data_IF_543190798784
#
_entry.id   IF_543190798784
#
_cell.length_a   1.000
_cell.length_b   1.000
_cell.length_c   1.000
_cell.angle_alpha   90.00
_cell.angle_beta   90.00
_cell.angle_gamma   90.00
#
_symmetry.space_group_name_H-M   'P 1'
#
loop_
_entity.id
_entity.type
_entity.pdbx_description
1 polymer ?
#
# COMPACT_ATOMS: atom_id res chain seq x y z
N UNK A 1 -7.58 19.80 -12.98
CA UNK A 1 -6.23 18.98 -13.18
C UNK A 1 -6.20 18.53 -14.49
N UNK A 2 -4.71 18.84 -14.68
CA UNK A 2 -4.43 19.57 -15.52
C UNK A 2 -3.99 17.60 -16.45
N UNK A 3 -3.59 17.82 -17.48
CA UNK A 3 -2.63 16.46 -18.42
C UNK A 3 -1.65 16.15 -17.62
N UNK A 4 -0.63 16.96 -17.15
CA UNK A 4 0.79 16.74 -15.79
C UNK A 4 0.27 15.55 -14.91
N UNK A 5 -1.16 15.76 -14.16
CA UNK A 5 -1.13 15.65 -12.79
C UNK A 5 -1.95 14.08 -13.41
N UNK A 6 -2.31 14.05 -14.49
CA UNK A 6 -3.05 12.92 -14.86
C UNK A 6 -2.18 11.50 -15.34
N UNK A 7 -1.28 12.10 -16.16
CA UNK A 7 -0.47 10.72 -16.92
C UNK A 7 1.31 10.94 -16.46
N UNK A 8 1.36 12.37 -16.22
CA UNK A 8 3.36 12.81 -15.91
C UNK A 8 3.44 12.31 -14.31
N UNK A 9 2.65 12.53 -13.73
CA UNK A 9 2.61 12.38 -12.14
C UNK A 9 3.19 10.89 -11.16
N UNK A 10 2.10 10.07 -11.62
CA UNK A 10 2.04 8.75 -11.33
C UNK A 10 3.07 7.62 -11.74
N UNK A 11 3.57 8.23 -13.23
CA UNK A 11 4.81 7.84 -13.80
C UNK A 11 5.95 8.23 -13.07
N UNK A 12 6.23 9.55 -12.66
CA UNK A 12 6.96 9.88 -12.16
C UNK A 12 7.04 9.60 -10.60
N UNK A 13 6.56 9.53 -10.05
CA UNK A 13 5.79 9.09 -8.20
C UNK A 13 6.60 7.70 -8.57
N UNK A 14 6.21 6.66 -9.55
CA UNK A 14 6.31 5.13 -9.97
C UNK A 14 7.90 5.69 -10.07
N UNK A 15 8.50 5.97 -10.82
CA UNK A 15 9.71 6.12 -10.82
C UNK A 15 10.64 6.13 -10.11
N UNK A 16 10.12 7.37 -8.88
CA UNK A 16 10.90 8.04 -7.90
C UNK A 16 10.87 7.08 -6.33
N UNK A 17 9.80 6.22 -6.48
CA UNK A 17 9.59 5.17 -5.93
C UNK A 17 10.10 3.82 -6.24
N UNK A 18 10.83 3.83 -7.24
CA UNK A 18 11.22 2.57 -7.72
C UNK A 18 12.82 2.47 -7.94
N UNK A 19 13.16 3.54 -7.22
CA UNK A 19 14.51 3.28 -6.24
C UNK A 19 15.27 2.44 -5.79
N UNK A 20 16.61 1.83 -5.96
CA UNK A 20 17.03 0.93 -5.69
C UNK A 20 16.91 0.65 -4.01
N UNK A 21 17.60 1.87 -3.38
CA UNK A 21 17.46 2.03 -1.77
C UNK A 21 15.86 1.75 -1.47
N UNK A 22 14.77 2.36 -2.07
CA UNK A 22 13.56 2.10 -1.64
C UNK A 22 12.83 0.49 -1.99
N UNK A 23 13.25 -0.05 -3.15
CA UNK A 23 12.91 -0.87 -3.54
C UNK A 23 13.45 -2.52 -2.20
N UNK A 24 15.10 -2.14 -1.88
CA UNK A 24 15.40 -2.63 -0.70
C UNK A 24 14.77 -2.70 0.69
N UNK A 25 14.41 -1.41 0.71
CA UNK A 25 13.55 -1.59 1.92
C UNK A 25 12.07 -2.01 2.01
N UNK A 26 11.67 -2.07 0.95
CA UNK A 26 10.21 -2.93 0.61
C UNK A 26 10.40 -4.57 0.84
N UNK A 27 11.45 -4.90 0.03
CA UNK A 27 12.42 -6.49 0.47
C UNK A 27 12.73 -6.43 1.94
N UNK A 28 12.51 -5.82 2.49
CA UNK A 28 12.94 -6.29 4.01
C UNK A 28 11.25 -6.11 4.61
N UNK A 29 10.41 -5.57 4.35
CA UNK A 29 9.37 -5.33 5.27
C UNK A 29 8.12 -6.06 4.91
N UNK A 30 7.98 -5.64 3.18
CA UNK A 30 6.72 -6.84 3.23
C UNK A 30 6.82 -7.98 2.88
N UNK A 31 7.54 -9.18 2.60
CA UNK A 31 7.49 -10.39 3.34
C UNK A 31 7.22 -10.70 4.46
N UNK A 32 6.93 -9.77 5.47
CA UNK A 32 6.49 -10.38 6.76
C UNK A 32 5.05 -10.40 6.93
N UNK A 33 4.02 -10.13 5.93
CA UNK A 33 2.52 -9.80 5.95
C UNK A 33 2.48 -11.35 5.25
N UNK A 34 0.90 -11.37 6.53
CA UNK A 34 0.55 -12.72 6.07
C UNK A 34 -1.05 -12.45 6.34
N UNK A 35 -1.93 -13.81 5.56
CA UNK A 35 -3.18 -13.94 5.59
C UNK A 35 -3.61 -12.66 4.62
N UNK A 36 -4.77 -12.38 5.39
CA UNK A 36 -5.70 -11.02 4.61
C UNK A 36 -4.65 -9.60 4.86
N UNK A 37 -4.68 -9.42 3.71
CA UNK A 37 -3.40 -7.90 3.80
C UNK A 37 -4.61 -6.72 3.33
N UNK A 38 -4.53 -6.00 3.84
CA UNK A 38 -4.78 -4.60 3.76
C UNK A 38 -3.17 -3.74 3.17
N UNK A 39 -3.56 -3.28 2.16
CA UNK A 39 -2.49 -2.13 1.41
C UNK A 39 -2.78 -0.92 1.49
N UNK A 40 -2.14 0.24 2.14
CA UNK A 40 -2.74 1.66 1.72
C UNK A 40 -1.53 2.30 1.09
N UNK A 41 -2.46 2.78 0.20
CA UNK A 41 -1.41 3.23 -0.86
C UNK A 41 -1.13 2.64 -1.55
N UNK A 42 -1.55 1.25 -2.36
CA UNK A 42 -1.16 0.62 -3.39
C UNK A 42 -0.25 0.80 -4.75
N UNK A 43 -1.27 2.26 -4.67
CA UNK A 43 -0.36 2.79 -6.06
C UNK A 43 -0.28 2.05 -7.22
N UNK A 44 0.64 1.66 -7.77
CA UNK A 44 1.25 1.33 -9.21
C UNK A 44 1.88 -0.72 -8.74
N UNK A 45 1.40 -0.88 -7.38
CA UNK A 45 1.67 -2.08 -7.14
C UNK A 45 3.27 -2.63 -6.74
N UNK A 46 4.10 -1.46 -6.56
CA UNK A 46 5.10 -1.88 -5.98
C UNK A 46 5.64 -3.00 -4.96
N UNK A 47 4.82 -2.87 -4.24
CA UNK A 47 5.19 -4.01 -3.14
C UNK A 47 4.73 -5.52 -3.57
N UNK A 48 3.73 -5.24 -4.65
CA UNK A 48 3.09 -6.85 -5.15
C UNK A 48 4.45 -8.08 -5.40
N UNK A 49 5.31 -8.28 -6.23
CA UNK A 49 6.13 -8.83 -6.05
C UNK A 49 6.65 -9.32 -4.47
N UNK A 50 6.72 -8.70 -3.50
CA UNK A 50 7.89 -9.35 -2.33
C UNK A 50 6.71 -9.91 -1.93
N UNK A 51 5.76 -9.62 -1.53
CA UNK A 51 4.58 -10.89 -0.68
C UNK A 51 4.81 -11.90 -1.08
N UNK A 52 4.72 -12.71 0.11
CA UNK A 52 4.91 -14.28 0.27
C UNK A 52 3.86 -15.36 0.13
N UNK A 53 3.69 -16.03 -1.58
CA UNK A 53 2.67 -16.87 -1.35
C UNK A 53 1.86 -17.37 -0.55
N UNK A 54 3.06 -17.93 0.38
CA UNK A 54 3.22 -19.10 1.09
C UNK A 54 2.34 -18.26 2.39
N UNK A 55 1.88 -17.51 2.70
CA UNK A 55 1.86 -16.73 3.74
C UNK A 55 0.57 -15.95 3.35
N UNK A 56 0.65 -15.43 2.17
CA UNK A 56 -0.61 -14.36 1.88
C UNK A 56 -1.55 -15.19 1.16
N UNK A 57 -2.64 -15.13 1.90
CA UNK A 57 -4.56 -15.43 1.25
C UNK A 57 -4.74 -14.19 0.23
N UNK A 58 -4.59 -13.05 0.49
CA UNK A 58 -5.21 -12.23 -0.50
C UNK A 58 -4.76 -10.72 -0.34
N UNK A 59 -4.66 -10.03 -1.13
CA UNK A 59 -4.32 -8.40 -0.79
C UNK A 59 -5.74 -7.40 -1.63
N UNK A 60 -5.90 -6.41 -0.42
CA UNK A 60 -7.12 -5.62 -0.59
C UNK A 60 -6.12 -4.38 -1.00
N UNK A 61 -5.99 -3.69 -2.01
CA UNK A 61 -5.19 -2.41 -2.27
C UNK A 61 -6.13 -1.26 -1.96
N UNK A 62 -5.81 -0.37 -1.10
CA UNK A 62 -6.85 0.82 -1.31
C UNK A 62 -5.92 2.13 -1.57
N UNK A 63 -6.52 2.61 -2.44
CA UNK A 63 -5.73 3.92 -3.27
C UNK A 63 -6.46 5.04 -4.11
N UNK A 64 -6.64 6.14 -3.77
CA UNK A 64 -7.27 7.15 -4.39
C UNK A 64 -7.35 7.01 -6.63
N UNK A 65 -6.64 6.72 -6.28
CA UNK A 65 -5.86 6.65 -7.83
C UNK A 65 -6.17 5.12 -8.59
N UNK A 66 -6.92 5.31 -9.78
CA UNK A 66 -8.06 4.05 -10.29
C UNK A 66 -6.29 3.92 -11.70
N UNK A 67 -5.94 5.02 -12.04
CA UNK A 67 -4.42 5.14 -12.96
C UNK A 67 -3.53 4.12 -12.03
N UNK A 68 -3.40 4.69 -11.34
CA UNK A 68 -2.25 3.92 -10.44
C UNK A 68 -2.35 2.35 -10.53
N UNK A 69 -3.59 2.00 -10.41
CA UNK A 69 -3.95 0.61 -10.23
C UNK A 69 -3.88 0.04 -11.91
N UNK A 70 -4.03 1.03 -12.56
CA UNK A 70 -4.26 0.02 -14.04
C UNK A 70 -2.83 -0.15 -14.30
N UNK A 71 -1.66 0.83 -13.75
CA UNK A 71 -0.01 0.13 -14.06
C UNK A 71 0.29 -0.82 -13.25
N UNK A 72 -0.68 -1.41 -12.02
CA UNK A 72 -0.92 -2.48 -11.13
C UNK A 72 -0.95 -3.84 -12.30
N UNK A 73 -1.75 -3.52 -12.74
CA UNK A 73 -2.69 -4.76 -13.20
C UNK A 73 -1.91 -6.31 -13.90
N UNK A 74 -0.88 -5.72 -14.32
CA UNK A 74 0.18 -6.76 -15.02
C UNK A 74 0.90 -7.26 -13.52
N UNK A 75 1.12 -7.08 -13.12
CA UNK A 75 1.81 -7.52 -11.77
C UNK A 75 1.07 -8.11 -10.79
N UNK A 76 -0.55 -7.60 -10.48
CA UNK A 76 -1.38 -8.42 -9.81
C UNK A 76 -1.75 -9.71 -10.71
N UNK A 77 -2.05 -9.58 -12.12
CA UNK A 77 -1.87 -10.85 -12.63
C UNK A 77 -1.37 -12.35 -12.79
N UNK A 78 -0.03 -11.88 -12.16
CA UNK A 78 0.99 -12.60 -12.12
C UNK A 78 1.09 -13.39 -10.43
N UNK A 79 0.50 -12.71 -9.69
CA UNK A 79 0.40 -13.82 -8.50
C UNK A 79 -0.50 -14.77 -8.50
N UNK A 80 0.23 -15.48 -7.51
CA UNK A 80 -0.84 -17.33 -6.49
C UNK A 80 -2.01 -16.65 -5.87
N UNK A 81 -1.82 -15.41 -5.88
CA UNK A 81 -3.29 -14.69 -4.56
C UNK A 81 -3.52 -14.09 -4.70
N UNK A 82 -5.25 -13.62 -5.05
CA UNK A 82 -6.54 -12.51 -5.62
C UNK A 82 -5.61 -10.84 -4.77
N UNK A 83 -5.88 -10.29 -5.84
CA UNK A 83 -5.76 -9.03 -5.55
C UNK A 83 -6.95 -8.24 -5.62
N UNK A 84 -7.37 -7.72 -4.87
CA UNK A 84 -8.76 -6.77 -4.95
C UNK A 84 -8.45 -5.10 -4.99
N UNK A 85 -8.97 -4.07 -5.59
CA UNK A 85 -8.43 -2.48 -5.79
C UNK A 85 -9.99 -1.99 -5.09
N UNK A 86 -9.36 -1.29 -4.16
CA UNK A 86 -10.74 -0.36 -3.90
C UNK A 86 -10.14 1.09 -3.80
N UNK A 87 -11.00 1.75 -4.89
CA UNK A 87 -10.74 3.59 -5.27
C UNK A 87 -11.17 4.51 -4.33
N UNK A 88 -10.44 4.37 -3.20
CA UNK A 88 -11.23 5.38 -1.99
C UNK A 88 -10.06 6.34 -1.42
N UNK A 89 -9.96 7.42 -0.74
CA UNK A 89 -8.93 7.62 0.29
C UNK A 89 -8.82 7.13 1.46
N UNK A 90 -7.25 7.17 1.94
CA UNK A 90 -7.07 6.30 2.83
C UNK A 90 -7.68 6.31 4.11
N UNK A 91 -8.47 7.74 4.47
CA UNK A 91 -9.07 8.28 5.66
C UNK A 91 -10.54 7.16 5.67
N UNK A 92 -10.99 6.79 4.51
CA UNK A 92 -12.16 5.85 3.98
C UNK A 92 -12.13 4.32 3.88
N UNK A 93 -11.69 3.61 5.06
CA UNK A 93 -11.58 1.90 4.57
C UNK A 93 -12.85 1.46 4.74
N UNK A 94 -13.40 0.76 3.68
CA UNK A 94 -14.67 0.53 3.67
C UNK A 94 -14.71 -1.38 4.02
N UNK A 95 -14.19 -1.75 5.19
CA UNK A 95 -13.82 -3.01 5.59
C UNK A 95 -14.59 -2.84 6.83
N UNK A 96 -14.79 -4.16 7.30
CA UNK A 96 -15.55 -4.38 8.51
C UNK A 96 -14.56 -4.74 9.57
N UNK A 97 -15.12 -4.25 10.96
CA UNK A 97 -13.93 -4.43 12.00
C UNK A 97 -13.03 -5.79 12.17
N UNK A 98 -12.00 -5.88 12.71
CA UNK A 98 -11.25 -7.00 12.80
C UNK A 98 -11.14 -7.96 11.55
N UNK A 99 -11.21 -7.95 10.51
CA UNK A 99 -11.31 -7.84 9.22
C UNK A 99 -10.49 -8.56 8.60
N UNK A 100 -8.84 -7.65 8.65
CA UNK A 100 -7.89 -8.25 8.20
C UNK A 100 -6.33 -8.67 8.94
N UNK A 101 -5.54 -9.43 8.79
CA UNK A 101 -4.41 -10.07 9.32
C UNK A 101 -3.27 -9.27 9.85
N UNK A 102 -3.29 -8.41 8.33
CA UNK A 102 -2.32 -7.56 8.46
C UNK A 102 -2.57 -6.16 7.45
N UNK A 103 -1.63 -4.99 8.35
CA UNK A 103 -2.63 -3.55 7.13
C UNK A 103 -0.51 -3.35 7.26
N UNK A 104 -0.59 -3.02 5.44
CA UNK A 104 0.99 -2.72 5.07
C UNK A 104 0.43 -1.13 4.72
N UNK A 105 1.46 -0.35 4.94
CA UNK A 105 1.75 1.35 4.48
C UNK A 105 3.47 1.37 3.96
N UNK A 106 3.29 1.96 2.89
CA UNK A 106 4.97 1.75 2.54
C UNK A 106 5.06 3.19 1.82
N UNK A 107 5.75 4.16 2.46
CA UNK A 107 6.02 5.59 1.53
C UNK A 107 4.69 6.13 1.28
N UNK A 108 3.61 6.42 1.86
CA UNK A 108 2.20 6.96 1.68
C UNK A 108 1.96 7.81 2.54
N UNK A 109 2.13 7.80 4.24
CA UNK A 109 1.61 8.26 5.00
C UNK A 109 1.51 10.03 4.84
N UNK A 110 3.08 10.65 4.05
CA UNK A 110 3.36 11.60 3.74
C UNK A 110 2.28 12.61 2.74
N UNK A 111 1.50 11.64 1.80
CA UNK A 111 0.15 11.81 0.45
C UNK A 111 -1.02 11.94 1.45
N UNK A 112 -1.03 11.10 2.71
CA UNK A 112 -2.51 11.33 3.18
C UNK A 112 -3.20 12.81 4.18
N UNK A 113 -3.91 13.40 3.81
CA UNK A 113 -4.41 14.59 4.18
C UNK A 113 -4.49 14.32 5.32
N UNK A 114 -5.23 13.64 6.18
CA UNK A 114 -5.80 13.27 7.70
C UNK A 114 -4.72 11.76 8.00
N UNK A 115 -3.61 11.52 8.04
CA UNK A 115 -2.81 10.90 8.05
C UNK A 115 -3.62 9.42 9.78
N UNK A 116 -3.87 10.64 11.28
CA UNK A 116 -4.70 10.34 11.91
C UNK A 116 -5.65 8.93 12.03
N UNK A 117 -6.37 9.99 11.14
CA UNK A 117 -8.15 9.25 10.80
C UNK A 117 -7.87 8.13 9.82
N UNK A 118 -6.72 8.25 9.07
CA UNK A 118 -6.66 6.82 8.42
C UNK A 118 -5.99 5.51 8.85
N UNK A 119 -4.79 6.43 10.26
CA UNK A 119 -4.59 5.18 11.24
C UNK A 119 -5.68 4.45 12.14
N UNK A 120 -6.60 5.25 12.71
CA UNK A 120 -7.56 4.93 13.31
C UNK A 120 -8.59 3.73 12.49
N UNK A 121 -8.52 4.23 11.39
CA UNK A 121 -9.29 2.93 10.20
C UNK A 121 -8.35 1.58 9.90
N UNK A 122 -7.18 1.89 9.69
CA UNK A 122 -6.39 0.64 10.10
C UNK A 122 -5.90 -0.07 11.04
N UNK A 123 -6.25 0.39 12.27
CA UNK A 123 -6.05 0.21 14.19
C UNK A 123 -7.93 -1.14 13.85
N UNK A 124 -8.79 -0.15 13.31
CA UNK A 124 -10.50 -0.77 13.36
C UNK A 124 -10.04 -2.19 12.84
N UNK A 125 -9.81 -2.35 11.31
CA UNK A 125 -9.71 -3.25 10.58
C UNK A 125 -8.79 -4.60 10.81
N UNK A 126 -7.82 -3.84 12.28
CA UNK A 126 -6.71 -4.89 12.05
C UNK A 126 -7.57 -6.13 13.01
N UNK A 127 -7.97 -7.21 13.16
CA UNK A 127 -8.29 -8.39 14.02
C UNK A 127 -7.19 -8.36 15.26
N UNK A 128 -7.62 -8.73 16.58
CA UNK A 128 -6.34 -9.16 17.55
C UNK A 128 -5.61 -10.07 17.05
N UNK A 129 -4.56 -9.45 17.43
CA UNK A 129 -2.96 -9.84 17.25
C UNK A 129 -2.75 -9.35 16.06
N UNK A 130 -3.37 -8.89 15.20
CA UNK A 130 -2.99 -8.89 13.71
C UNK A 130 -2.11 -7.50 14.41
N UNK A 131 -1.19 -7.31 12.61
CA UNK A 131 0.04 -6.23 12.29
C UNK A 131 0.06 -5.33 11.70
N UNK A 132 0.46 -4.14 11.57
CA UNK A 132 0.74 -3.36 11.39
C UNK A 132 2.32 -3.23 10.64
N UNK A 133 2.26 -3.02 9.56
CA UNK A 133 4.12 -3.22 8.94
C UNK A 133 3.79 -1.93 8.38
N UNK A 134 4.70 -1.16 8.53
CA UNK A 134 5.16 0.38 7.45
C UNK A 134 6.46 0.41 7.45
N UNK A 135 6.58 0.94 6.47
CA UNK A 135 8.18 1.91 6.23
C UNK A 135 8.06 3.16 5.08
N UNK A 136 8.16 4.27 6.09
CA UNK A 136 8.07 5.70 5.74
C UNK A 136 9.01 6.78 5.73
N UNK A 137 9.60 7.80 4.80
CA UNK A 137 10.51 8.40 5.18
C UNK A 137 10.73 9.35 6.68
N UNK A 138 11.57 9.11 7.20
CA UNK A 138 11.65 9.74 8.57
C UNK A 138 11.70 11.03 8.37
N UNK A 139 11.83 11.92 9.42
CA UNK A 139 11.95 13.41 9.67
C UNK A 139 13.68 13.32 9.36
N UNK A 140 13.98 14.70 8.66
CA UNK A 140 15.63 14.52 8.78
C UNK A 140 16.24 14.96 10.49
N UNK A 141 17.17 15.03 10.70
CA UNK A 141 17.78 14.87 11.88
C UNK A 141 17.81 16.81 12.13
N UNK A 142 17.05 17.52 12.79
CA UNK A 142 17.57 19.08 12.93
C UNK A 142 19.27 19.03 13.12
N UNK A 143 19.98 19.58 12.17
CA UNK A 143 21.13 19.99 12.07
C UNK A 143 21.59 21.13 13.62
#
# INVERSE_FOLDING_TARGET
MGFYDRYVMPRFINCACATKPIMKQREKVVPRASGTVLEIGIGTGLNLPYYDASKVKRVIGLDPSEKSWDLAGERAAQLAFPVEFIGLPSETIPLEDDSVDTVVVTFSLCTIPDPVTALCGMARVLRPGGRLIFCEHGRAPDE
#
